data_IF_251669858870
#
_entry.id   IF_251669858870
#
_cell.length_a   1.000
_cell.length_b   1.000
_cell.length_c   1.000
_cell.angle_alpha   90.00
_cell.angle_beta   90.00
_cell.angle_gamma   90.00
#
_symmetry.space_group_name_H-M   'P 1'
#
loop_
_entity.id
_entity.type
_entity.pdbx_description
1 polymer ?
#
# COMPACT_ATOMS: atom_id res chain seq x y z
N UNK A 1 23.71 -3.28 -2.13
CA UNK A 1 23.01 -2.96 -2.62
C UNK A 1 23.31 -1.50 -1.78
N UNK A 2 22.74 -0.49 -2.67
CA UNK A 2 23.01 0.70 -3.12
C UNK A 2 22.38 1.69 -2.78
N UNK A 3 21.23 2.00 -1.69
CA UNK A 3 19.99 3.01 -2.25
C UNK A 3 20.29 3.95 -1.33
N UNK A 4 21.34 4.50 -1.21
CA UNK A 4 21.22 6.16 -0.10
C UNK A 4 20.99 6.75 -1.10
N UNK A 5 20.20 7.68 -0.97
CA UNK A 5 19.75 8.74 -1.10
C UNK A 5 18.95 9.27 -2.36
N UNK A 6 18.43 7.94 -2.32
CA UNK A 6 16.78 7.43 -3.32
C UNK A 6 15.92 7.70 -2.42
N UNK A 7 15.48 8.23 -3.66
CA UNK A 7 13.64 8.63 -3.10
C UNK A 7 12.34 7.21 -3.53
N UNK A 8 11.32 7.42 -2.42
CA UNK A 8 10.82 6.01 -2.74
C UNK A 8 9.56 6.71 -3.41
N UNK A 9 9.22 6.44 -4.52
CA UNK A 9 7.65 6.91 -4.59
C UNK A 9 6.94 6.25 -5.55
N UNK A 10 7.51 5.31 -5.86
CA UNK A 10 6.48 4.28 -7.02
C UNK A 10 7.56 3.01 -6.87
N UNK A 11 7.32 1.89 -6.84
CA UNK A 11 7.74 0.35 -7.22
C UNK A 11 8.46 0.53 -8.89
N UNK A 12 7.39 1.46 -9.67
CA UNK A 12 7.94 1.52 -11.53
C UNK A 12 9.19 1.83 -11.08
N UNK A 13 10.31 2.60 -10.23
CA UNK A 13 11.32 2.68 -10.23
C UNK A 13 12.86 2.24 -9.65
N UNK A 14 11.94 0.73 -9.12
CA UNK A 14 12.83 -0.27 -8.63
C UNK A 14 13.23 -1.33 -9.17
N UNK A 15 14.06 -2.08 -9.59
CA UNK A 15 14.31 -3.55 -9.74
C UNK A 15 13.91 -4.54 -8.88
N UNK A 16 13.38 -5.54 -9.69
CA UNK A 16 13.17 -6.73 -8.82
C UNK A 16 13.91 -7.27 -7.86
N UNK A 17 15.70 -7.18 -7.94
CA UNK A 17 16.42 -7.70 -7.07
C UNK A 17 16.48 -6.51 -5.57
N UNK A 18 16.47 -4.98 -6.03
CA UNK A 18 16.29 -4.32 -5.37
C UNK A 18 14.65 -4.03 -4.35
N UNK A 19 13.90 -4.25 -4.98
CA UNK A 19 12.43 -5.01 -4.10
C UNK A 19 12.87 -5.71 -3.16
N UNK A 20 12.93 -6.78 -3.95
CA UNK A 20 13.69 -7.98 -3.07
C UNK A 20 14.58 -7.65 -1.57
N UNK A 21 15.44 -6.86 -2.03
CA UNK A 21 16.48 -6.85 -0.89
C UNK A 21 15.71 -5.67 -0.27
N UNK A 22 14.67 -4.60 0.04
CA UNK A 22 13.59 -4.38 1.10
C UNK A 22 13.19 -4.96 1.43
N UNK A 23 13.21 -6.14 0.77
CA UNK A 23 11.81 -7.23 1.74
C UNK A 23 13.00 -8.01 2.46
N UNK A 24 13.97 -8.90 2.56
CA UNK A 24 14.93 -9.00 2.99
C UNK A 24 15.22 -8.24 4.06
N UNK A 25 15.81 -6.82 3.69
CA UNK A 25 16.25 -5.87 5.02
C UNK A 25 14.70 -5.79 6.30
N UNK A 26 13.40 -5.60 5.38
CA UNK A 26 12.31 -5.93 6.27
C UNK A 26 11.99 -7.03 7.20
N UNK A 27 12.66 -7.82 6.79
CA UNK A 27 12.33 -9.27 7.70
C UNK A 27 13.65 -9.62 8.29
N UNK A 28 14.80 -8.87 8.62
CA UNK A 28 15.58 -9.08 9.03
C UNK A 28 15.70 -7.96 10.54
N UNK A 29 15.42 -6.78 10.10
CA UNK A 29 14.74 -5.84 11.03
C UNK A 29 13.50 -5.88 12.11
N UNK A 30 12.68 -6.97 11.08
CA UNK A 30 11.52 -7.13 12.06
C UNK A 30 11.93 -8.37 13.21
N UNK A 31 12.49 -9.37 12.50
CA UNK A 31 13.29 -10.47 13.84
C UNK A 31 14.34 -9.51 14.57
N UNK A 32 14.77 -8.86 14.20
CA UNK A 32 15.40 -7.90 15.08
C UNK A 32 14.55 -7.19 16.32
N UNK A 33 14.17 -6.70 16.12
CA UNK A 33 12.72 -5.51 17.03
C UNK A 33 12.08 -7.05 17.82
N UNK A 34 11.73 -8.29 17.11
CA UNK A 34 11.09 -9.12 18.05
C UNK A 34 11.94 -9.95 19.19
N UNK A 35 13.28 -9.82 18.58
CA UNK A 35 14.46 -10.68 19.88
C UNK A 35 14.95 -8.84 20.32
N UNK A 36 14.31 -8.06 20.51
CA UNK A 36 14.63 -7.20 21.50
C UNK A 36 15.83 -6.45 20.79
N UNK A 37 16.94 -6.56 20.01
CA UNK A 37 18.00 -5.97 19.56
C UNK A 37 17.53 -4.89 18.85
N UNK A 38 18.33 -3.89 19.50
CA UNK A 38 18.62 -2.49 19.33
C UNK A 38 18.72 -1.89 17.95
N UNK A 39 18.40 -1.51 17.05
CA UNK A 39 18.31 -0.82 15.59
C UNK A 39 18.61 0.51 15.45
N UNK A 40 18.97 1.29 16.41
CA UNK A 40 19.07 2.60 16.61
C UNK A 40 20.29 3.24 15.67
N UNK A 41 20.03 2.64 14.72
CA UNK A 41 21.45 3.52 13.76
C UNK A 41 21.57 4.62 13.40
N UNK A 42 20.38 5.85 13.81
CA UNK A 42 20.10 6.96 13.29
C UNK A 42 19.41 7.91 14.46
N UNK A 43 20.65 7.96 15.82
CA UNK A 43 20.66 8.77 16.43
C UNK A 43 20.36 10.03 16.36
N UNK A 44 19.86 10.99 16.43
CA UNK A 44 19.81 12.86 16.25
C UNK A 44 19.81 12.86 14.93
N UNK A 45 18.96 11.93 13.94
CA UNK A 45 18.44 12.13 12.69
C UNK A 45 16.64 12.62 13.11
N UNK A 46 16.07 13.55 11.94
CA UNK A 46 15.32 13.47 11.87
C UNK A 46 14.08 13.49 10.74
N UNK A 47 12.68 12.98 10.56
CA UNK A 47 12.22 12.91 9.82
C UNK A 47 10.91 13.73 9.80
N UNK A 48 10.13 14.56 8.52
CA UNK A 48 8.98 14.90 8.65
C UNK A 48 8.43 14.76 7.85
N UNK A 49 6.81 13.67 8.46
CA UNK A 49 5.57 13.57 8.08
C UNK A 49 4.22 14.79 7.32
N UNK A 50 4.89 14.67 5.95
CA UNK A 50 3.79 15.47 5.85
C UNK A 50 2.26 14.76 5.40
N UNK A 51 1.49 14.80 5.98
CA UNK A 51 -0.36 14.70 5.89
C UNK A 51 -1.27 15.42 4.86
N UNK A 52 -1.74 15.40 3.87
CA UNK A 52 -2.50 16.38 3.48
C UNK A 52 -4.08 15.40 3.12
N UNK A 53 -3.89 13.97 3.30
CA UNK A 53 -4.52 12.77 3.96
C UNK A 53 -4.53 12.04 5.16
N UNK A 54 -5.19 12.03 6.21
CA UNK A 54 -5.36 11.56 7.59
C UNK A 54 -5.20 10.11 7.53
N UNK A 55 -4.07 9.60 8.09
CA UNK A 55 -4.07 8.22 8.54
C UNK A 55 -3.17 7.39 9.66
N UNK A 56 -4.05 6.85 10.41
CA UNK A 56 -3.96 6.46 11.51
C UNK A 56 -2.39 5.62 11.34
N UNK A 57 -2.68 4.63 10.74
CA UNK A 57 -1.73 2.80 9.85
C UNK A 57 -0.35 3.78 9.35
N UNK A 58 -0.43 4.52 8.55
CA UNK A 58 0.67 5.36 7.95
C UNK A 58 1.23 5.99 9.24
N UNK A 59 0.85 7.02 9.74
CA UNK A 59 1.41 7.57 10.64
C UNK A 59 2.24 7.02 11.87
N UNK A 60 1.63 5.85 12.42
CA UNK A 60 2.06 5.05 13.48
C UNK A 60 3.22 3.95 12.87
N UNK A 61 3.09 3.66 11.68
CA UNK A 61 4.20 2.94 10.90
C UNK A 61 5.34 3.77 10.87
N UNK A 62 5.39 5.01 10.23
CA UNK A 62 6.64 5.92 10.38
C UNK A 62 6.85 6.49 11.55
N UNK A 63 5.86 7.14 12.56
CA UNK A 63 6.59 7.18 14.13
C UNK A 63 7.29 6.04 14.35
N UNK A 64 7.09 5.34 14.62
CA UNK A 64 7.62 3.92 15.17
C UNK A 64 8.93 3.57 14.49
N UNK A 65 8.57 3.31 13.13
CA UNK A 65 10.11 2.83 12.56
C UNK A 65 11.18 4.06 12.95
N UNK A 66 10.72 5.25 12.75
CA UNK A 66 11.83 6.45 13.05
C UNK A 66 12.34 5.82 14.61
N UNK A 67 11.19 6.25 15.73
CA UNK A 67 11.58 5.93 16.87
C UNK A 67 12.79 4.78 17.48
N UNK A 68 12.14 3.41 16.60
CA UNK A 68 13.03 2.48 16.57
C UNK A 68 14.17 2.62 16.29
N UNK A 69 14.88 3.09 14.95
CA UNK A 69 15.96 3.85 14.30
C UNK A 69 16.80 4.90 15.11
N UNK A 70 16.39 5.11 16.14
CA UNK A 70 16.65 6.28 17.18
C UNK A 70 16.34 7.94 16.86
N UNK A 71 15.56 7.86 15.59
CA UNK A 71 15.44 9.42 14.71
C UNK A 71 13.97 10.13 15.59
N UNK A 72 14.13 11.30 15.36
CA UNK A 72 13.32 11.87 15.98
C UNK A 72 11.66 12.39 14.67
N UNK A 73 10.51 12.61 14.58
CA UNK A 73 10.02 12.77 13.55
C UNK A 73 8.37 13.64 14.10
N UNK A 74 8.30 15.08 13.19
CA UNK A 74 7.34 16.06 13.36
C UNK A 74 6.19 15.79 12.46
N UNK A 75 5.28 15.62 12.78
CA UNK A 75 3.63 15.16 11.78
C UNK A 75 3.26 16.32 11.93
N UNK A 76 3.09 16.79 10.67
CA UNK A 76 2.45 18.36 9.87
C UNK A 76 0.89 17.48 9.43
N UNK A 77 0.39 17.93 9.98
CA UNK A 77 -1.68 17.63 9.45
C UNK A 77 -1.80 18.60 8.70
N UNK A 78 -3.03 18.58 7.70
CA UNK A 78 -3.45 19.26 6.54
C UNK A 78 -3.45 20.51 7.50
N UNK A 79 -4.01 20.61 8.68
CA UNK A 79 -4.76 22.14 9.04
C UNK A 79 -3.52 22.79 9.78
N UNK A 80 -2.18 22.04 10.06
CA UNK A 80 -0.88 22.95 10.50
C UNK A 80 0.21 23.31 9.47
N UNK A 81 -0.31 22.64 8.15
CA UNK A 81 0.30 22.65 6.98
C UNK A 81 0.25 24.06 6.41
N UNK A 82 0.95 24.98 5.64
CA UNK A 82 1.16 25.64 4.68
C UNK A 82 1.30 25.34 3.22
N UNK A 83 1.76 24.10 2.97
CA UNK A 83 1.88 23.51 1.51
C UNK A 83 0.93 23.45 0.39
N UNK A 84 0.92 24.01 -0.44
CA UNK A 84 0.27 24.40 -1.90
C UNK A 84 -0.81 25.50 -1.17
N UNK A 85 -0.67 26.17 0.09
CA UNK A 85 -2.05 27.35 0.01
C UNK A 85 -1.08 28.71 0.36
N UNK A 86 -0.03 29.07 1.34
CA UNK A 86 1.18 30.08 0.95
C UNK A 86 1.75 29.72 0.67
N UNK A 87 2.71 28.59 1.24
CA UNK A 87 3.88 28.63 0.61
C UNK A 87 3.84 27.13 -0.55
N UNK A 88 4.66 27.44 -1.80
CA UNK A 88 5.17 26.44 -2.76
C UNK A 88 5.40 25.35 -2.63
N UNK A 89 4.95 24.13 -3.28
CA UNK A 89 5.71 22.87 -2.79
C UNK A 89 7.06 22.95 -2.87
N UNK A 90 7.67 23.21 -3.97
CA UNK A 90 9.03 23.89 -4.19
C UNK A 90 10.00 24.76 -2.72
N UNK A 91 9.67 24.99 -2.78
CA UNK A 91 9.92 26.45 -1.40
C UNK A 91 9.43 25.57 0.04
N UNK A 92 8.59 24.69 0.08
CA UNK A 92 8.17 23.90 1.56
C UNK A 92 9.58 22.26 1.06
N UNK A 93 9.53 22.09 0.19
CA UNK A 93 11.06 20.74 0.13
C UNK A 93 12.02 21.47 0.32
N UNK A 94 12.40 22.75 -0.24
CA UNK A 94 13.84 23.13 0.28
C UNK A 94 14.02 23.81 1.50
N UNK A 95 13.31 24.36 2.40
CA UNK A 95 13.10 24.23 3.95
C UNK A 95 12.82 23.10 4.34
N UNK A 96 12.08 21.98 4.33
CA UNK A 96 12.32 21.14 5.27
C UNK A 96 13.59 19.82 5.03
N UNK A 97 13.81 20.23 3.52
CA UNK A 97 14.95 19.38 3.14
C UNK A 97 16.51 20.03 4.21
N UNK A 98 16.31 21.47 4.45
CA UNK A 98 17.75 21.60 5.77
C UNK A 98 17.60 21.19 6.76
N UNK A 99 16.56 21.14 7.04
CA UNK A 99 15.93 20.31 8.54
C UNK A 99 15.54 19.37 9.05
N UNK A 100 15.60 18.26 8.00
CA UNK A 100 15.03 17.06 8.08
C UNK A 100 16.52 16.26 7.64
N UNK A 101 16.33 14.72 7.81
CA UNK A 101 17.13 13.87 6.68
C UNK A 101 16.43 13.45 5.98
N UNK A 102 15.10 13.54 6.48
CA UNK A 102 14.01 12.77 4.81
C UNK A 102 12.07 13.47 5.36
N UNK A 103 12.24 13.26 4.30
CA UNK A 103 10.83 13.48 4.19
C UNK A 103 9.37 12.55 3.85
N UNK A 104 8.35 12.24 4.54
CA UNK A 104 7.04 11.30 4.08
C UNK A 104 6.39 12.56 3.68
N UNK A 105 5.72 11.70 2.81
CA UNK A 105 4.42 12.89 2.09
C UNK A 105 3.31 11.88 1.85
N UNK A 106 1.97 11.98 2.06
CA UNK A 106 0.32 11.33 2.22
C UNK A 106 -0.53 12.47 1.79
N UNK A 107 -0.53 12.56 0.19
CA UNK A 107 -1.62 13.23 -0.09
C UNK A 107 -2.01 12.75 -1.55
N UNK A 108 -2.51 13.47 -2.46
CA UNK A 108 -3.57 13.89 -3.30
C UNK A 108 -2.43 13.05 -4.80
N UNK A 109 -2.31 13.95 -5.22
CA UNK A 109 -1.47 13.88 -6.88
C UNK A 109 -0.17 13.75 -6.94
N UNK A 110 0.41 12.44 -7.73
CA UNK A 110 1.62 11.91 -7.53
C UNK A 110 2.71 13.22 -7.74
N UNK A 111 2.23 13.92 -8.78
CA UNK A 111 2.95 14.97 -8.69
C UNK A 111 3.29 16.00 -7.57
N UNK A 112 2.79 16.12 -6.81
CA UNK A 112 3.18 16.50 -5.52
C UNK A 112 4.15 15.88 -4.71
N UNK A 113 4.34 14.68 -4.38
CA UNK A 113 5.42 14.01 -4.43
C UNK A 113 6.58 13.99 -5.37
N UNK A 114 6.29 13.79 -6.84
CA UNK A 114 7.40 13.99 -7.25
C UNK A 114 8.24 15.63 -6.84
N UNK A 115 7.50 16.77 -6.76
CA UNK A 115 7.88 17.68 -7.13
C UNK A 115 8.58 18.29 -5.87
N UNK A 116 8.36 17.21 -4.58
CA UNK A 116 8.92 16.99 -3.03
C UNK A 116 10.52 16.70 -3.65
N UNK A 117 10.12 15.68 -4.11
CA UNK A 117 11.42 14.91 -4.39
C UNK A 117 11.91 15.52 -5.01
N UNK A 118 11.90 16.30 -5.96
CA UNK A 118 12.83 17.17 -6.56
C UNK A 118 13.78 18.23 -6.08
N UNK A 119 12.99 18.88 -5.16
CA UNK A 119 13.56 19.44 -4.63
C UNK A 119 14.25 19.58 -3.02
N UNK A 120 13.75 18.42 -2.52
CA UNK A 120 14.27 18.48 -0.81
C UNK A 120 15.51 18.29 -0.64
N UNK A 121 16.29 17.74 -1.22
CA UNK A 121 17.83 17.16 -1.28
C UNK A 121 18.24 15.74 -0.08
N UNK A 122 17.42 15.78 0.21
CA UNK A 122 16.59 14.58 1.05
C UNK A 122 16.21 13.14 0.85
N UNK A 123 16.15 11.97 0.76
CA UNK A 123 14.88 11.28 0.45
C UNK A 123 13.66 10.79 0.74
N UNK A 124 13.23 11.09 -0.07
CA UNK A 124 10.86 11.53 0.09
C UNK A 124 10.54 10.11 -0.19
N UNK A 125 9.48 9.64 0.68
CA UNK A 125 9.06 8.41 0.60
C UNK A 125 7.72 8.87 0.59
N UNK A 126 6.85 7.90 -0.39
CA UNK A 126 5.92 8.59 -0.64
C UNK A 126 4.67 7.62 0.44
N UNK A 127 4.27 8.17 1.19
CA UNK A 127 3.19 7.31 2.01
C UNK A 127 1.69 6.60 1.20
N UNK A 128 1.27 7.78 0.45
CA UNK A 128 0.44 7.60 -0.28
C UNK A 128 0.29 8.74 -1.33
N UNK A 129 -0.65 8.61 -2.59
CA UNK A 129 -0.70 9.08 -3.39
C UNK A 129 -2.42 8.72 -4.46
N UNK A 130 -2.78 9.66 -5.22
CA UNK A 130 -3.92 8.67 -5.77
C UNK A 130 -3.85 7.43 -6.69
N UNK A 131 -2.51 7.67 -6.97
CA UNK A 131 -1.85 6.78 -8.29
C UNK A 131 -1.17 6.15 -7.53
N UNK A 132 -0.41 6.02 -6.69
CA UNK A 132 0.18 4.78 -6.10
C UNK A 132 -0.01 4.92 -4.61
N UNK A 133 0.86 3.41 -3.75
CA UNK A 133 0.82 3.22 -2.39
C UNK A 133 1.92 2.16 -2.06
N UNK A 134 3.56 2.64 -2.30
CA UNK A 134 4.85 1.72 -2.40
C UNK A 134 4.74 0.77 -1.20
N UNK A 135 4.66 1.82 -0.04
CA UNK A 135 4.72 1.41 1.18
C UNK A 135 4.25 0.27 1.80
N UNK A 136 2.44 -0.01 0.86
CA UNK A 136 1.98 -0.89 1.27
C UNK A 136 2.44 -2.30 0.54
N UNK A 137 2.90 -2.14 -0.77
CA UNK A 137 3.10 -3.22 -1.45
C UNK A 137 4.13 -3.75 -0.88
N UNK A 138 5.18 -3.21 -0.59
CA UNK A 138 6.08 -4.03 0.51
C UNK A 138 6.18 -4.63 1.59
N UNK A 139 4.67 -4.45 2.35
CA UNK A 139 4.13 -4.79 3.71
C UNK A 139 3.17 -6.29 2.96
N UNK A 140 2.61 -5.94 1.75
CA UNK A 140 1.89 -6.78 1.51
C UNK A 140 2.67 -8.13 0.63
N UNK A 141 3.77 -8.32 -0.11
CA UNK A 141 4.59 -8.76 -0.21
C UNK A 141 5.22 -9.33 0.66
N UNK A 142 5.87 -8.50 1.74
CA UNK A 142 6.60 -9.37 2.99
C UNK A 142 5.03 -10.47 3.56
N UNK A 143 4.14 -9.72 3.98
CA UNK A 143 2.86 -10.74 4.29
C UNK A 143 2.86 -12.38 3.67
N UNK A 144 3.03 -12.06 2.34
CA UNK A 144 2.56 -13.15 1.05
C UNK A 144 3.84 -13.91 1.44
N UNK A 145 4.85 -13.15 1.25
CA UNK A 145 6.29 -14.40 1.50
C UNK A 145 6.11 -15.16 3.12
N UNK A 146 5.71 -14.99 3.93
CA UNK A 146 5.75 -15.08 5.39
C UNK A 146 4.91 -16.27 5.56
N UNK A 147 3.78 -16.26 4.61
CA UNK A 147 2.89 -17.62 4.61
C UNK A 147 3.02 -18.28 3.55
N UNK A 148 4.10 -17.84 2.50
CA UNK A 148 4.25 -18.97 0.87
C UNK A 148 5.51 -19.25 1.18
N UNK A 149 6.31 -19.03 1.91
CA UNK A 149 8.06 -18.72 1.65
C UNK A 149 8.28 -18.07 0.72
N UNK A 150 7.44 -17.82 -0.73
CA UNK A 150 7.71 -17.66 -1.73
C UNK A 150 6.58 -16.55 -2.60
N UNK A 151 7.22 -16.13 -3.72
CA UNK A 151 6.27 -14.98 -4.24
C UNK A 151 6.00 -15.45 -5.71
N UNK A 152 7.07 -15.67 -6.36
CA UNK A 152 7.26 -16.32 -7.47
C UNK A 152 6.17 -17.89 -7.76
N UNK A 153 4.98 -17.22 -8.89
CA UNK A 153 4.54 -18.50 -9.45
C UNK A 153 3.23 -18.40 -8.62
N UNK A 154 2.68 -16.92 -7.38
CA UNK A 154 1.65 -17.46 -6.48
C UNK A 154 0.56 -16.53 -7.65
N UNK A 155 -0.76 -16.51 -7.75
CA UNK A 155 -1.56 -15.69 -7.86
C UNK A 155 -2.60 -14.87 -6.85
N UNK A 156 -2.22 -13.62 -7.25
CA UNK A 156 -3.27 -12.64 -6.47
C UNK A 156 -4.10 -12.11 -7.16
N UNK A 157 -5.35 -11.95 -6.56
CA UNK A 157 -6.77 -11.86 -7.06
C UNK A 157 -7.10 -10.30 -6.75
N UNK A 158 -7.07 -8.97 -7.14
CA UNK A 158 -7.92 -7.96 -6.54
C UNK A 158 -9.15 -7.73 -7.01
N UNK A 159 -10.21 -7.82 -6.15
CA UNK A 159 -11.02 -7.59 -6.45
C UNK A 159 -11.72 -5.78 -5.71
N UNK A 160 -12.32 -5.23 -6.81
CA UNK A 160 -12.55 -3.77 -6.34
C UNK A 160 -12.21 -3.49 -7.40
N UNK A 161 -12.31 -1.42 -7.28
CA UNK A 161 -11.73 -0.50 -8.17
C UNK A 161 -10.30 -0.57 -8.27
N UNK A 162 -10.39 -0.83 -9.57
CA UNK A 162 -8.51 -1.52 -9.57
C UNK A 162 -7.77 -0.39 -10.59
N UNK A 163 -8.54 0.96 -10.76
CA UNK A 163 -8.11 2.10 -11.36
C UNK A 163 -6.76 3.11 -10.42
N UNK A 164 -7.09 3.26 -9.48
CA UNK A 164 -6.37 3.82 -8.24
C UNK A 164 -5.16 3.19 -7.54
N UNK A 165 -4.86 3.74 -6.45
CA UNK A 165 -3.36 3.71 -6.02
C UNK A 165 -3.11 1.86 -5.68
N UNK A 166 -3.91 1.12 -5.18
CA UNK A 166 -4.00 -0.01 -4.82
C UNK A 166 -3.90 -0.94 -5.93
N UNK A 167 -5.28 -0.81 -7.13
CA UNK A 167 -4.66 -1.85 -8.08
C UNK A 167 -3.43 -1.60 -9.27
N UNK A 168 -3.40 -0.06 -9.06
CA UNK A 168 -1.87 0.06 -10.13
C UNK A 168 -1.23 -0.37 -9.26
N UNK A 169 -0.50 -0.43 -7.83
CA UNK A 169 0.79 -0.83 -7.65
C UNK A 169 0.47 -2.31 -7.07
N UNK A 170 -0.47 -2.95 -6.67
CA UNK A 170 -0.24 -4.13 -7.06
C UNK A 170 -0.21 -4.76 -8.22
N UNK A 171 -0.70 -4.28 -9.70
CA UNK A 171 -0.24 -4.63 -10.54
C UNK A 171 0.95 -4.74 -10.81
N UNK A 172 1.79 -3.69 -10.23
CA UNK A 172 3.23 -3.21 -10.76
C UNK A 172 4.36 -4.61 -9.97
N UNK A 173 4.20 -4.40 -8.95
CA UNK A 173 4.76 -5.52 -7.76
C UNK A 173 4.61 -7.07 -8.61
N UNK A 174 3.51 -7.15 -8.17
CA UNK A 174 2.87 -8.80 -9.21
C UNK A 174 4.13 -9.01 -10.17
N UNK A 175 4.18 -7.90 -11.37
CA UNK A 175 4.24 -8.43 -12.63
C UNK A 175 5.77 -8.35 -12.33
N UNK A 176 6.56 -7.10 -11.27
CA UNK A 176 8.20 -7.49 -11.18
C UNK A 176 8.70 -8.76 -10.87
N UNK A 177 7.83 -9.39 -9.65
CA UNK A 177 8.10 -9.82 -8.79
C UNK A 177 7.78 -11.53 -9.15
N UNK A 178 7.22 -11.40 -10.12
CA UNK A 178 6.51 -12.78 -10.95
C UNK A 178 5.45 -13.51 -10.17
N UNK A 179 4.43 -12.48 -9.76
CA UNK A 179 3.24 -13.01 -9.10
C UNK A 179 2.23 -12.80 -10.20
N UNK A 180 1.47 -13.33 -10.59
CA UNK A 180 0.39 -13.41 -11.39
C UNK A 180 -0.80 -12.65 -11.09
N UNK A 181 -1.11 -11.70 -11.40
CA UNK A 181 -2.12 -10.51 -11.30
C UNK A 181 -3.39 -10.74 -12.30
N UNK A 182 -4.52 -10.71 -11.14
CA UNK A 182 -6.48 -10.77 -11.89
C UNK A 182 -6.73 -9.36 -11.05
N UNK A 183 -7.27 -8.76 -11.65
CA UNK A 183 -8.06 -7.19 -11.67
C UNK A 183 -9.51 -8.27 -12.33
N UNK A 184 -10.24 -8.30 -10.65
CA UNK A 184 -11.72 -9.40 -11.11
C UNK A 184 -12.44 -8.00 -10.53
N UNK A 185 -13.00 -7.15 -11.77
CA UNK A 185 -14.54 -6.18 -11.95
C UNK A 185 -14.45 -5.80 -12.86
N UNK A 186 -15.59 -5.01 -13.18
CA UNK A 186 -16.24 -4.71 -14.19
C UNK A 186 -15.26 -3.69 -15.05
N UNK A 187 -14.89 -3.86 -16.28
CA UNK A 187 -14.24 -2.86 -17.28
C UNK A 187 -13.97 -1.48 -16.92
N UNK A 188 -15.46 -0.61 -16.56
CA UNK A 188 -15.25 0.41 -16.07
C UNK A 188 -14.32 0.83 -15.21
N UNK A 189 -14.10 -0.27 -14.15
CA UNK A 189 -12.64 -0.05 -13.15
C UNK A 189 -11.32 -0.65 -13.70
N UNK A 190 -10.83 -1.41 -14.43
CA UNK A 190 -10.10 -1.60 -14.86
C UNK A 190 -9.30 -0.79 -14.79
N UNK A 191 -7.60 -0.86 -14.59
CA UNK A 191 -6.11 -0.08 -14.42
C UNK A 191 -6.26 0.55 -16.14
N UNK A 192 -5.46 2.07 -15.83
CA UNK A 192 -5.41 2.46 -16.99
C UNK A 192 -4.56 1.62 -18.12
N UNK A 193 -4.85 1.49 -19.93
CA UNK A 193 -4.54 0.52 -20.83
C UNK A 193 -2.85 0.23 -20.56
N UNK A 194 -2.21 1.78 -20.97
CA UNK A 194 -0.66 1.94 -21.24
C UNK A 194 -0.05 1.74 -19.88
N UNK A 195 -0.74 1.55 -18.52
CA UNK A 195 -0.24 1.30 -17.41
C UNK A 195 -0.03 -0.52 -17.62
N UNK A 196 -1.21 -1.01 -17.88
CA UNK A 196 -1.58 -2.42 -18.04
C UNK A 196 -0.49 -2.99 -18.93
N UNK A 197 -0.41 -2.24 -19.80
CA UNK A 197 0.88 -2.45 -21.06
C UNK A 197 2.52 -2.62 -20.15
N UNK A 198 2.41 -1.54 -19.92
CA UNK A 198 3.98 -1.22 -19.18
C UNK A 198 3.99 -2.02 -18.39
N UNK A 199 3.15 -3.06 -17.42
CA UNK A 199 3.08 -4.10 -16.18
C UNK A 199 3.33 -5.51 -17.44
N UNK A 200 2.52 -5.41 -18.34
CA UNK A 200 2.91 -6.84 -19.20
C UNK A 200 4.48 -6.65 -20.18
N UNK A 201 4.92 -5.56 -19.28
CA UNK A 201 6.27 -5.95 -20.11
C UNK A 201 7.28 -6.46 -19.11
N UNK A 202 6.94 -5.83 -17.76
CA UNK A 202 7.76 -6.46 -16.51
C UNK A 202 7.09 -8.07 -16.58
N UNK A 203 5.73 -8.34 -16.62
CA UNK A 203 5.40 -9.62 -16.31
C UNK A 203 6.27 -10.59 -17.42
N UNK A 204 6.49 -9.81 -18.54
CA UNK A 204 6.90 -10.83 -19.20
C UNK A 204 8.70 -11.11 -19.46
N UNK A 205 9.45 -10.33 -17.95
CA UNK A 205 10.47 -10.72 -17.90
C UNK A 205 10.51 -11.11 -16.21
N UNK A 206 9.70 -11.88 -15.54
CA UNK A 206 9.81 -11.80 -14.58
C UNK A 206 9.04 -13.50 -14.64
N UNK A 207 8.30 -13.33 -16.11
CA UNK A 207 7.29 -15.07 -15.96
C UNK A 207 6.03 -14.70 -15.38
N UNK A 208 5.55 -13.54 -15.16
CA UNK A 208 4.13 -13.33 -14.35
C UNK A 208 3.00 -13.11 -15.73
N UNK A 209 1.78 -13.48 -15.62
CA UNK A 209 0.52 -12.74 -15.89
C UNK A 209 -0.40 -11.31 -15.57
N UNK A 210 -0.53 -11.00 -16.50
CA UNK A 210 -1.62 -10.02 -15.93
C UNK A 210 -3.38 -10.27 -17.07
N UNK A 211 -4.52 -10.33 -16.16
CA UNK A 211 -5.68 -10.94 -16.34
C UNK A 211 -6.50 -9.38 -15.60
N UNK A 212 -7.39 -9.25 -16.75
CA UNK A 212 -8.15 -8.72 -16.59
C UNK A 212 -9.89 -8.92 -16.48
N UNK A 213 -10.82 -9.66 -16.39
CA UNK A 213 -12.21 -10.00 -16.24
C UNK A 213 -12.76 -9.74 -15.22
N UNK A 214 -14.08 -9.92 -15.38
CA UNK A 214 -15.62 -9.57 -15.02
C UNK A 214 -16.18 -10.69 -14.18
N UNK A 215 -15.53 -11.95 -14.92
CA UNK A 215 -15.90 -13.60 -14.12
C UNK A 215 -15.39 -13.61 -12.55
N UNK A 216 -15.90 -13.22 -11.91
CA UNK A 216 -15.85 -13.88 -10.51
C UNK A 216 -15.02 -15.04 -10.38
N UNK A 217 -15.77 -15.83 -10.64
CA UNK A 217 -15.63 -17.33 -10.46
C UNK A 217 -14.33 -17.69 -11.70
N UNK A 218 -14.10 -17.54 -12.40
CA UNK A 218 -12.75 -17.45 -13.51
C UNK A 218 -11.87 -16.62 -12.78
N UNK A 219 -12.15 -15.49 -12.48
CA UNK A 219 -10.57 -14.63 -11.43
C UNK A 219 -10.15 -14.94 -10.72
N UNK A 220 -11.14 -15.82 -9.73
CA UNK A 220 -11.02 -16.27 -8.43
C UNK A 220 -10.63 -17.98 -8.40
N UNK A 221 -10.67 -17.98 -9.35
CA UNK A 221 -9.95 -19.50 -9.11
C UNK A 221 -8.42 -19.96 -8.75
N UNK A 222 -8.47 -21.16 -7.72
CA UNK A 222 -7.11 -21.64 -7.70
C UNK A 222 -6.46 -19.79 -7.15
N UNK A 223 -7.17 -19.15 -6.83
CA UNK A 223 -5.75 -18.17 -6.05
C UNK A 223 -5.48 -18.54 -5.05
N UNK A 224 -3.98 -17.72 -4.65
CA UNK A 224 -3.21 -17.64 -3.16
C UNK A 224 -3.86 -16.75 -2.60
N UNK A 225 -3.87 -15.73 -3.50
CA UNK A 225 -4.29 -14.10 -2.73
C UNK A 225 -5.45 -14.03 -3.04
N UNK A 226 -6.22 -13.63 -2.50
CA UNK A 226 -8.05 -12.52 -2.32
C UNK A 226 -7.51 -11.24 -1.56
N UNK A 227 -7.58 -10.44 -2.51
CA UNK A 227 -7.49 -8.67 -2.40
C UNK A 227 -8.24 -8.00 -2.37
N UNK A 228 -8.85 -6.89 -1.20
CA UNK A 228 -9.62 -6.11 -2.04
C UNK A 228 -9.22 -4.44 -0.90
N UNK A 229 -10.54 -3.56 -1.39
CA UNK A 229 -10.01 -2.71 -0.67
C UNK A 229 -11.89 -1.70 -0.57
N UNK A 230 -11.79 -0.89 0.40
CA UNK A 230 -12.90 -0.26 -0.21
C UNK A 230 -13.62 0.56 -0.87
N UNK A 231 -14.51 0.17 -1.55
CA UNK A 231 -15.62 0.63 -2.87
C UNK A 231 -15.34 2.43 -3.13
N UNK A 232 -15.30 2.66 -2.05
CA UNK A 232 -15.02 4.70 -2.07
C UNK A 232 -14.26 5.26 -1.18
N UNK A 233 -13.16 5.63 -2.14
CA UNK A 233 -11.95 6.29 -1.23
C UNK A 233 -12.71 7.82 -0.44
N UNK A 234 -11.45 7.62 0.42
CA UNK A 234 -11.35 8.40 1.19
C UNK A 234 -11.11 9.82 0.57
N UNK A 235 -12.33 10.92 0.23
CA UNK A 235 -12.35 12.41 -0.43
C UNK A 235 -12.99 12.08 -1.34
N UNK A 236 -13.54 11.07 -2.31
CA UNK A 236 -14.70 10.86 -3.12
C UNK A 236 -16.11 11.72 -2.17
N UNK A 237 -16.80 12.38 -3.61
CA UNK A 237 -18.00 12.63 -2.85
C UNK A 237 -19.28 11.28 -2.56
N UNK A 238 -20.06 12.04 -1.76
CA UNK A 238 -21.26 10.61 -0.83
C UNK A 238 -22.09 10.31 -2.09
N UNK A 239 -22.09 11.06 -3.51
CA UNK A 239 -23.50 10.65 -4.34
C UNK A 239 -22.69 9.21 -5.18
N UNK A 240 -21.21 9.36 -5.08
CA UNK A 240 -21.00 8.18 -6.11
C UNK A 240 -21.34 6.76 -5.19
N UNK A 241 -21.56 6.66 -4.01
CA UNK A 241 -21.79 5.62 -3.23
C UNK A 241 -22.93 4.35 -3.84
N UNK A 242 -23.82 5.21 -4.58
CA UNK A 242 -24.81 4.55 -4.89
C UNK A 242 -24.57 3.52 -6.11
N UNK A 243 -23.49 4.57 -6.71
CA UNK A 243 -23.27 3.73 -8.05
C UNK A 243 -22.21 2.15 -7.82
N UNK A 244 -21.44 2.76 -7.10
CA UNK A 244 -20.18 2.13 -6.39
C UNK A 244 -20.86 0.69 -5.46
N UNK A 245 -21.51 0.94 -4.69
CA UNK A 245 -22.50 -0.42 -4.16
C UNK A 245 -23.21 -0.94 -5.28
N UNK A 246 -23.69 -0.71 -6.24
CA UNK A 246 -25.03 -1.18 -7.27
C UNK A 246 -23.31 -2.02 -8.21
N UNK A 247 -22.37 -1.26 -8.38
CA UNK A 247 -21.44 -1.64 -9.61
C UNK A 247 -20.71 -2.99 -9.02
N UNK A 248 -20.03 -2.60 -7.64
CA UNK A 248 -18.90 -3.38 -7.20
C UNK A 248 -19.52 -4.68 -6.14
N UNK A 249 -20.78 -4.41 -5.78
CA UNK A 249 -21.24 -5.64 -5.41
C UNK A 249 -21.52 -7.16 -5.28
N UNK A 250 -21.14 -7.31 -7.05
CA UNK A 250 -20.74 -8.77 -7.24
C UNK A 250 -19.30 -9.27 -7.06
N UNK A 251 -18.69 -8.20 -7.07
CA UNK A 251 -16.87 -8.69 -6.60
C UNK A 251 -16.45 -8.58 -4.88
N UNK A 252 -17.75 -8.34 -4.07
CA UNK A 252 -17.20 -8.20 -2.84
C UNK A 252 -17.14 -10.08 -2.33
N UNK A 253 -16.08 -9.85 -1.81
CA UNK A 253 -14.89 -11.00 -1.05
C UNK A 253 -16.17 -11.96 -0.01
N UNK A 254 -16.39 -12.85 -0.19
CA UNK A 254 -17.41 -13.62 0.48
C UNK A 254 -16.94 -15.03 0.77
N UNK A 255 -17.60 -16.29 1.46
CA UNK A 255 -16.88 -17.44 1.73
C UNK A 255 -16.91 -18.07 0.95
N UNK A 256 -17.86 -18.20 -0.28
CA UNK A 256 -18.19 -18.57 -1.45
C UNK A 256 -17.24 -18.10 -2.93
N UNK A 257 -16.33 -16.73 -2.67
CA UNK A 257 -14.94 -16.35 -2.73
C UNK A 257 -14.04 -16.95 -2.48
N UNK A 258 -13.87 -17.18 -1.40
CA UNK A 258 -12.74 -17.72 -0.80
C UNK A 258 -12.73 -18.74 -0.99
N UNK A 259 -13.91 -19.73 -0.98
CA UNK A 259 -13.86 -21.22 -1.16
C UNK A 259 -13.90 -21.40 -2.68
N UNK A 260 -13.81 -20.75 -3.47
CA UNK A 260 -13.00 -21.13 -4.96
C UNK A 260 -11.83 -20.78 -5.01
N UNK A 261 -10.65 -19.89 -4.30
CA UNK A 261 -9.73 -20.13 -4.47
C UNK A 261 -9.09 -21.51 -3.72
N UNK A 262 -7.22 -21.22 -3.54
CA UNK A 262 -6.74 -23.00 -2.94
C UNK A 262 -7.14 -22.57 -1.52
N UNK A 263 -7.32 -24.02 -1.18
CA UNK A 263 -7.71 -24.08 0.29
C UNK A 263 -6.99 -23.36 1.53
N UNK A 264 -5.58 -23.33 1.26
CA UNK A 264 -4.65 -22.34 1.25
C UNK A 264 -4.04 -21.14 1.18
N UNK A 265 -5.62 -20.57 0.67
CA UNK A 265 -5.44 -18.77 -0.11
C UNK A 265 -5.57 -18.32 1.45
N UNK A 266 -4.79 -16.56 1.29
CA UNK A 266 -5.33 -16.09 2.49
C UNK A 266 -5.70 -14.88 1.78
N UNK A 267 -6.39 -14.01 2.93
CA UNK A 267 -7.45 -13.01 2.22
C UNK A 267 -6.36 -11.35 3.01
N UNK A 268 -6.10 -10.56 2.35
CA UNK A 268 -5.46 -9.48 2.22
C UNK A 268 -6.56 -8.12 2.12
N UNK A 269 -6.36 -7.02 2.88
CA UNK A 269 -7.20 -5.53 2.63
C UNK A 269 -5.95 -4.18 3.34
N UNK A 270 -5.63 -3.50 2.70
CA UNK A 270 -4.91 -2.32 3.27
C UNK A 270 -5.27 -1.99 4.43
N UNK A 271 -6.97 -1.96 4.65
CA UNK A 271 -7.93 -1.33 5.76
C UNK A 271 -7.74 0.06 6.11
N UNK A 272 -8.73 0.67 5.87
CA UNK A 272 -10.14 0.14 6.97
C UNK A 272 -10.80 -0.56 6.24
N UNK A 273 -11.34 -1.50 6.58
CA UNK A 273 -12.95 -2.39 5.89
C UNK A 273 -13.77 -1.79 6.26
N UNK A 274 -15.37 -2.11 5.39
CA UNK A 274 -16.30 -2.00 5.84
C UNK A 274 -17.04 -3.20 5.64
N UNK A 275 -16.79 -4.56 6.82
CA UNK A 275 -17.05 -5.80 6.96
C UNK A 275 -18.09 -5.47 8.36
N UNK A 276 -18.36 -4.69 9.11
CA UNK A 276 -19.55 -4.70 10.04
C UNK A 276 -19.79 -3.22 10.46
N UNK A 277 -20.59 -3.30 11.77
CA UNK A 277 -21.49 -2.10 12.11
C UNK A 277 -20.96 -1.35 12.98
N UNK A 278 -19.81 -1.71 13.76
CA UNK A 278 -19.20 -1.25 14.48
C UNK A 278 -18.66 0.05 14.52
N UNK A 279 -18.66 0.85 12.76
CA UNK A 279 -18.18 2.26 12.59
C UNK A 279 -19.01 3.22 12.49
N UNK A 280 -19.00 4.26 12.25
CA UNK A 280 -19.93 5.30 12.23
C UNK A 280 -20.21 5.50 10.68
N UNK A 281 -19.80 5.01 10.08
CA UNK A 281 -19.99 4.87 8.13
C UNK A 281 -20.51 3.43 8.37
N UNK A 282 -20.51 2.97 8.23
CA UNK A 282 -20.60 1.21 8.35
C UNK A 282 -22.26 1.50 8.43
N UNK A 283 -22.81 2.40 9.93
CA UNK A 283 -23.93 2.60 10.56
C UNK A 283 -24.85 3.57 9.47
N UNK A 284 -24.29 4.17 8.79
CA UNK A 284 -24.89 5.16 7.78
C UNK A 284 -25.14 4.43 6.74
N UNK A 285 -24.24 3.85 6.17
CA UNK A 285 -24.52 2.65 5.33
C UNK A 285 -25.70 1.85 5.21
N UNK A 286 -25.34 1.33 6.32
CA UNK A 286 -26.29 0.71 6.75
C UNK A 286 -27.89 0.80 6.83
N UNK A 287 -28.64 2.12 7.52
CA UNK A 287 -29.22 3.14 7.17
C UNK A 287 -29.74 3.46 6.06
N UNK A 288 -28.58 3.75 5.45
CA UNK A 288 -29.28 4.29 3.84
C UNK A 288 -29.32 3.42 2.49
N UNK A 289 -28.47 2.20 2.95
CA UNK A 289 -28.93 1.08 1.79
C UNK A 289 -28.85 -0.50 2.15
N UNK A 290 -29.31 -0.08 3.62
CA UNK A 290 -29.29 -1.62 4.29
C UNK A 290 -28.45 -2.78 3.95
N UNK A 291 -27.15 -2.47 3.65
CA UNK A 291 -25.76 -3.41 3.81
C UNK A 291 -25.39 -3.69 5.56
N UNK A 292 -24.84 -4.72 5.28
CA UNK A 292 -24.41 -4.85 6.92
C UNK A 292 -22.62 -5.01 6.82
N UNK A 293 -22.25 -5.13 5.54
CA UNK A 293 -21.03 -5.24 5.04
C UNK A 293 -21.03 -4.61 3.50
N UNK A 294 -19.74 -4.37 3.28
CA UNK A 294 -19.36 -3.58 1.97
C UNK A 294 -18.47 -4.46 0.92
N UNK A 295 -17.41 -4.11 0.75
CA UNK A 295 -16.29 -4.92 -0.41
C UNK A 295 -15.42 -6.82 0.81
N UNK A 296 -16.27 -6.97 1.95
CA UNK A 296 -15.79 -8.12 2.74
C UNK A 296 -16.91 -8.72 3.67
N UNK A 297 -17.68 -9.63 3.54
CA UNK A 297 -17.95 -10.27 4.72
C UNK A 297 -17.15 -10.03 5.90
N UNK A 298 -18.12 -9.60 7.25
CA UNK A 298 -17.28 -10.22 8.57
C UNK A 298 -16.81 -11.92 8.57
N UNK A 299 -17.35 -12.69 7.55
CA UNK A 299 -16.51 -13.92 8.23
C UNK A 299 -15.80 -14.27 7.81
N UNK A 300 -15.35 -13.10 6.53
CA UNK A 300 -14.40 -13.89 5.70
C UNK A 300 -13.14 -13.06 6.39
N UNK A 301 -13.87 -11.76 7.41
CA UNK A 301 -12.53 -10.75 7.33
C UNK A 301 -11.98 -11.09 8.66
N UNK A 302 -13.02 -11.71 10.03
CA UNK A 302 -12.54 -12.43 10.67
C UNK A 302 -11.64 -13.93 11.06
N UNK A 303 -11.52 -15.08 9.73
CA UNK A 303 -11.59 -16.33 9.17
C UNK A 303 -9.71 -15.84 9.80
N UNK A 304 -9.30 -17.36 9.98
CA UNK A 304 -7.98 -17.82 10.19
C UNK A 304 -6.96 -17.25 8.41
N UNK A 305 -7.97 -17.01 7.66
CA UNK A 305 -6.99 -17.06 5.85
C UNK A 305 -6.98 -15.43 5.94
N UNK A 306 -7.80 -14.66 6.86
CA UNK A 306 -7.24 -12.88 7.14
C UNK A 306 -5.96 -13.01 7.62
N UNK A 307 -5.50 -11.91 7.17
CA UNK A 307 -3.81 -11.90 7.46
C UNK A 307 -3.56 -10.50 7.25
N UNK A 308 -4.71 -9.48 7.53
CA UNK A 308 -5.20 -8.47 7.54
C UNK A 308 -3.94 -7.40 8.17
N UNK A 309 -3.80 -8.00 9.69
CA UNK A 309 -3.67 -7.24 10.79
C UNK A 309 -1.55 -7.71 10.50
N UNK A 310 -1.27 -8.54 10.18
CA UNK A 310 0.06 -8.93 9.62
C UNK A 310 0.43 -8.31 8.66
N UNK A 311 -0.49 -7.75 7.81
CA UNK A 311 -0.28 -6.89 6.66
C UNK A 311 -0.01 -5.76 7.16
N UNK A 312 -0.76 -5.23 8.29
CA UNK A 312 -0.76 -3.60 9.09
C UNK A 312 0.62 -3.85 9.81
N UNK A 313 1.17 -4.60 10.52
CA UNK A 313 1.88 -4.66 11.28
C UNK A 313 3.56 -4.32 10.52
N UNK A 314 3.72 -5.24 9.17
CA UNK A 314 4.66 -5.39 8.02
C UNK A 314 4.83 -3.89 7.94
N UNK A 315 3.80 -3.38 7.62
CA UNK A 315 4.13 -1.94 7.16
C UNK A 315 4.99 -0.81 8.02
N UNK A 316 5.09 -1.07 9.13
CA UNK A 316 6.26 -0.75 10.26
C UNK A 316 7.81 -1.05 9.65
N UNK A 317 7.84 -2.84 9.35
CA UNK A 317 8.92 -3.40 9.17
C UNK A 317 9.50 -3.00 7.74
N UNK A 318 8.76 -2.45 7.10
CA UNK A 318 8.66 -2.30 5.60
C UNK A 318 9.27 -0.93 5.27
N UNK A 319 8.68 0.38 6.02
CA UNK A 319 8.88 1.58 6.54
C UNK A 319 10.14 1.48 6.82
N UNK A 320 10.51 1.22 7.61
CA UNK A 320 11.83 1.10 8.43
C UNK A 320 12.81 0.60 7.72
N UNK A 321 12.56 -0.48 6.40
CA UNK A 321 13.83 -1.06 5.82
C UNK A 321 14.05 0.03 4.28
N UNK A 322 12.85 0.80 4.06
CA UNK A 322 12.91 2.04 2.99
C UNK A 322 14.04 3.05 3.45
N UNK A 323 13.37 3.69 4.79
CA UNK A 323 14.70 4.39 5.66
C UNK A 323 16.26 3.68 5.61
N UNK A 324 16.24 2.78 6.36
CA UNK A 324 17.61 2.34 6.36
C UNK A 324 18.01 2.41 5.29
N UNK A 325 17.51 1.98 3.88
CA UNK A 325 18.11 1.35 2.70
C UNK A 325 18.36 2.57 1.92
N UNK A 326 17.49 3.82 2.05
CA UNK A 326 17.27 5.32 1.64
C UNK A 326 18.36 6.27 1.99
N UNK A 327 18.38 6.15 3.33
CA UNK A 327 19.55 7.41 4.68
C UNK A 327 20.55 6.73 4.22
N UNK A 328 21.18 5.47 4.44
CA UNK A 328 22.26 4.64 4.16
C UNK A 328 23.09 4.60 5.42
N UNK A 329 23.87 3.66 5.68
CA UNK A 329 24.50 3.41 6.80
C UNK A 329 25.30 4.56 7.40
N UNK A 330 25.51 4.63 8.61
CA UNK A 330 26.49 5.52 9.26
C UNK A 330 28.10 5.09 8.83
N UNK A 331 28.55 5.92 8.25
CA UNK A 331 29.95 6.30 8.37
C UNK A 331 30.74 6.02 9.65
#
# INVERSE_FOLDING_TARGET
>A
MNLKGRNFLTLKDFTPEEITYLLNLAADLKEKKKNGQPVDFYRGKNIALIFEKTSTRTRCAFEVAAHDLGMGSTYLDPTGSQIGKKESIEDTARVLGRMYDGIEYRGYGQEIVEELAKYAGVPVWNGLTNEYHPTQMLADMLTIRENFGTLKGLKLVYMGDARYNMGNSLMIVCAKLGLDFVACTTEKYFPNEELVETCRGYAKESGATITLTEDVKAGTKDADVIYTDVWVSMGEPDEVWEERIRELSPYKVTKEVMANAKESAIFLHCLPAFHDLKTKIGKQIHDKFGLDDMEVTDEVFESPQSKVFDEAENRMHTIKAVMVATLGERE
#
